data_IF_940449048896
#
_entry.id   IF_940449048896
#
_cell.length_a   1.000
_cell.length_b   1.000
_cell.length_c   1.000
_cell.angle_alpha   90.00
_cell.angle_beta   90.00
_cell.angle_gamma   90.00
#
_symmetry.space_group_name_H-M   'P 1'
#
loop_
_entity.id
_entity.type
_entity.pdbx_description
1 polymer ?
#
# COMPACT_ATOMS: atom_id res chain seq x y z
N UNK A 1 -0.82 -22.79 -6.37
CA UNK A 1 0.60 -22.48 -6.51
C UNK A 1 0.69 -22.56 -7.82
N UNK A 2 1.19 -24.11 -8.49
CA UNK A 2 1.51 -24.47 -9.23
C UNK A 2 0.77 -23.66 -10.68
N UNK A 3 -0.70 -23.86 -10.66
CA UNK A 3 -1.43 -22.94 -12.07
C UNK A 3 -0.95 -21.56 -12.12
N UNK A 4 -0.32 -20.73 -11.22
CA UNK A 4 0.00 -19.49 -11.67
C UNK A 4 1.64 -20.05 -12.09
N UNK A 5 2.56 -20.73 -11.41
CA UNK A 5 3.63 -21.10 -12.62
C UNK A 5 3.21 -21.52 -13.64
N UNK A 6 2.28 -22.03 -14.13
CA UNK A 6 1.91 -23.00 -15.80
C UNK A 6 1.14 -21.41 -16.12
N UNK A 7 0.61 -20.63 -15.99
CA UNK A 7 0.69 -19.27 -16.24
C UNK A 7 1.31 -18.37 -16.83
N UNK A 8 2.92 -18.13 -15.93
CA UNK A 8 3.66 -17.17 -16.03
C UNK A 8 4.12 -18.29 -16.94
N UNK A 9 4.79 -19.57 -17.49
CA UNK A 9 5.17 -20.18 -18.95
C UNK A 9 4.24 -20.07 -19.56
N UNK A 10 3.20 -20.33 -19.87
CA UNK A 10 1.76 -19.50 -20.90
C UNK A 10 2.08 -17.85 -21.42
N UNK A 11 2.94 -17.40 -20.80
CA UNK A 11 2.83 -15.82 -20.66
C UNK A 11 1.25 -15.41 -21.36
N UNK A 12 0.14 -16.10 -20.16
CA UNK A 12 -0.86 -15.47 -19.95
C UNK A 12 -0.92 -14.97 -18.43
N UNK A 13 -1.01 -13.00 -19.35
CA UNK A 13 -0.43 -12.26 -18.11
C UNK A 13 -2.16 -12.03 -17.54
N UNK A 14 -3.15 -12.23 -17.98
CA UNK A 14 -4.77 -12.40 -17.21
C UNK A 14 -4.89 -13.18 -16.26
N UNK A 15 -4.49 -14.21 -16.50
CA UNK A 15 -4.68 -15.74 -15.60
C UNK A 15 -3.55 -15.86 -14.28
N UNK A 16 -2.47 -14.70 -15.19
CA UNK A 16 -1.23 -14.76 -13.82
C UNK A 16 -1.61 -13.42 -12.84
N UNK A 17 -2.36 -12.76 -13.13
CA UNK A 17 -2.81 -11.46 -12.22
C UNK A 17 -4.16 -11.96 -11.77
N UNK A 18 -5.22 -12.90 -11.90
CA UNK A 18 -6.15 -13.07 -11.72
C UNK A 18 -5.60 -14.26 -10.34
N UNK A 19 -4.47 -15.31 -10.44
CA UNK A 19 -4.26 -16.01 -9.48
C UNK A 19 -3.40 -15.51 -8.39
N UNK A 20 -2.46 -14.30 -8.97
CA UNK A 20 -1.38 -13.47 -7.69
C UNK A 20 -3.17 -12.58 -6.58
N UNK A 21 -4.17 -12.14 -7.70
CA UNK A 21 -5.22 -11.93 -6.45
C UNK A 21 -5.50 -12.76 -5.89
N UNK A 22 -6.10 -14.04 -6.04
CA UNK A 22 -6.02 -15.06 -5.12
C UNK A 22 -5.52 -15.14 -3.85
N UNK A 23 -3.65 -15.68 -4.37
CA UNK A 23 -3.09 -15.75 -3.46
C UNK A 23 -2.89 -14.64 -2.33
N UNK A 24 -3.14 -13.39 -2.71
CA UNK A 24 -3.03 -12.36 -1.82
C UNK A 24 -3.97 -12.24 -1.11
N UNK A 25 -5.57 -12.78 -1.49
CA UNK A 25 -6.48 -12.23 -1.23
C UNK A 25 -7.10 -13.15 -0.02
N UNK A 26 -6.03 -14.64 -0.47
CA UNK A 26 -6.19 -15.63 1.19
C UNK A 26 -6.03 -15.10 2.10
N UNK A 27 -4.62 -14.37 2.45
CA UNK A 27 -3.90 -13.59 3.43
C UNK A 27 -4.78 -12.34 3.88
N UNK A 28 -5.19 -12.07 2.83
CA UNK A 28 -6.07 -10.60 3.41
C UNK A 28 -7.28 -11.50 4.27
N UNK A 29 -7.77 -12.40 3.60
CA UNK A 29 -8.85 -12.71 4.24
C UNK A 29 -8.59 -13.35 6.10
N UNK A 30 -7.40 -14.02 5.67
CA UNK A 30 -7.42 -14.94 7.64
C UNK A 30 -6.81 -13.25 8.68
N UNK A 31 -6.39 -12.21 8.06
CA UNK A 31 -6.06 -10.98 8.57
C UNK A 31 -7.26 -9.88 8.64
N UNK A 32 -8.31 -10.26 7.99
CA UNK A 32 -9.40 -8.98 7.86
C UNK A 32 -9.88 -8.92 9.17
N UNK A 33 -9.96 -7.97 9.89
CA UNK A 33 -10.83 -7.51 10.82
C UNK A 33 -12.35 -7.94 10.41
N UNK A 34 -13.06 -8.61 10.67
CA UNK A 34 -14.77 -9.15 11.10
C UNK A 34 -15.99 -8.39 11.58
N UNK A 35 -15.12 -7.53 12.55
CA UNK A 35 -16.05 -6.43 13.19
C UNK A 35 -16.96 -5.61 12.29
N UNK A 36 -18.02 -5.78 12.70
CA UNK A 36 -19.21 -4.82 12.28
C UNK A 36 -19.31 -4.04 13.17
N UNK A 37 -18.86 -2.47 13.39
CA UNK A 37 -18.91 -1.74 14.40
C UNK A 37 -20.07 -0.86 14.49
N UNK A 38 -20.43 -1.30 13.28
CA UNK A 38 -21.92 0.21 12.99
C UNK A 38 -22.76 -1.34 12.50
N UNK A 39 -23.39 -1.88 13.52
CA UNK A 39 -24.80 -2.57 13.36
C UNK A 39 -26.17 -1.77 13.82
N UNK A 40 -26.83 -1.48 12.40
CA UNK A 40 -27.43 -1.00 12.49
C UNK A 40 -29.22 -2.01 12.40
N UNK A 41 -29.96 -1.90 13.20
CA UNK A 41 -31.13 -2.72 12.93
C UNK A 41 -32.58 -2.17 12.87
N UNK A 42 -33.21 -2.84 12.53
CA UNK A 42 -34.76 -1.93 12.25
C UNK A 42 -35.56 -2.79 13.32
N UNK A 43 -36.25 -2.53 14.14
CA UNK A 43 -36.39 -2.83 15.28
C UNK A 43 -37.90 -2.41 15.61
N UNK A 44 -38.64 -2.84 16.10
CA UNK A 44 -40.42 -2.46 16.17
C UNK A 44 -40.05 -1.68 17.52
N UNK A 45 -41.03 -0.78 17.96
CA UNK A 45 -41.36 -0.25 19.17
C UNK A 45 -40.95 -0.77 20.76
N UNK A 46 -41.48 -2.20 20.96
CA UNK A 46 -41.54 -3.12 21.47
C UNK A 46 -39.23 -3.36 21.50
N UNK A 47 -38.83 -3.85 20.61
CA UNK A 47 -37.51 -4.49 20.59
C UNK A 47 -37.27 -3.56 20.98
N UNK A 48 -37.07 -2.32 20.24
CA UNK A 48 -35.70 -1.03 20.80
C UNK A 48 -36.22 -0.98 22.16
N UNK A 49 -37.50 -0.75 22.97
CA UNK A 49 -37.30 -0.76 24.23
C UNK A 49 -36.34 -2.06 25.16
N UNK A 50 -36.70 -3.03 24.61
CA UNK A 50 -35.80 -4.30 25.34
C UNK A 50 -34.19 -4.45 24.72
N UNK A 51 -34.16 -3.41 23.68
CA UNK A 51 -32.66 -3.02 23.57
C UNK A 51 -31.83 -2.08 24.41
N UNK A 52 -32.80 -0.78 24.64
CA UNK A 52 -32.30 0.05 25.43
C UNK A 52 -32.10 -0.68 26.87
N UNK A 53 -33.08 -1.48 27.90
CA UNK A 53 -33.12 -1.96 28.78
C UNK A 53 -31.98 -2.46 28.85
N UNK A 54 -31.27 -3.26 28.00
CA UNK A 54 -30.50 -4.12 28.10
C UNK A 54 -28.53 -3.40 27.79
N UNK A 55 -29.20 -2.31 28.07
CA UNK A 55 -27.92 -1.04 27.45
C UNK A 55 -26.81 -1.74 26.39
N UNK A 56 -27.22 -1.93 25.24
CA UNK A 56 -26.65 -2.73 23.99
C UNK A 56 -26.66 -1.75 22.81
N UNK A 57 -27.17 -0.96 23.00
CA UNK A 57 -27.39 0.38 22.33
C UNK A 57 -26.43 1.73 22.46
N UNK A 58 -26.35 2.61 21.63
CA UNK A 58 -25.96 3.84 21.44
C UNK A 58 -26.64 4.68 20.67
N UNK A 59 -27.39 4.65 19.54
CA UNK A 59 -28.18 5.53 19.40
C UNK A 59 -29.36 4.96 18.21
N UNK A 60 -30.55 6.02 18.70
CA UNK A 60 -31.83 5.29 17.44
C UNK A 60 -32.29 6.49 17.07
N UNK A 61 -33.01 5.96 15.84
CA UNK A 61 -34.21 7.05 15.15
C UNK A 61 -35.13 6.67 14.64
N UNK A 62 -36.56 7.28 15.08
CA UNK A 62 -37.55 6.73 14.56
C UNK A 62 -37.69 6.97 13.02
N UNK A 63 -38.32 5.79 12.64
CA UNK A 63 -38.52 6.26 11.04
C UNK A 63 -39.92 5.98 10.89
N UNK A 64 -41.01 5.34 11.84
CA UNK A 64 -42.15 5.05 11.78
C UNK A 64 -42.88 5.16 12.76
N UNK A 65 -43.94 4.98 12.80
CA UNK A 65 -44.96 4.86 14.35
C UNK A 65 -44.44 3.38 15.47
N UNK A 66 -44.46 2.61 14.37
CA UNK A 66 -43.91 1.25 15.21
C UNK A 66 -42.24 0.20 15.03
N UNK A 67 -41.37 1.84 14.11
CA UNK A 67 -40.21 0.94 13.26
C UNK A 67 -39.17 2.17 14.16
N UNK A 68 -38.29 1.41 14.23
CA UNK A 68 -36.74 2.42 14.72
C UNK A 68 -35.56 1.90 14.12
N UNK A 69 -34.88 2.55 13.68
CA UNK A 69 -33.14 2.33 13.36
C UNK A 69 -32.38 2.60 14.41
N UNK A 70 -32.05 1.32 15.31
CA UNK A 70 -31.18 0.84 16.31
C UNK A 70 -29.92 0.74 16.17
N UNK A 71 -28.76 1.56 16.59
CA UNK A 71 -27.27 1.51 16.41
C UNK A 71 -26.85 0.62 17.59
N UNK A 72 -26.42 -0.45 17.90
CA UNK A 72 -25.83 -1.33 18.46
C UNK A 72 -23.95 -1.29 18.85
N UNK A 73 -23.77 -1.00 20.38
CA UNK A 73 -22.29 -1.53 20.04
C UNK A 73 -22.10 -2.54 21.18
N UNK A 74 -21.05 -3.39 19.96
CA UNK A 74 -21.28 -4.95 20.58
C UNK A 74 -20.06 -4.71 21.43
N UNK A 75 -20.30 -5.35 22.45
CA UNK A 75 -19.89 -5.37 23.59
C UNK A 75 -18.31 -6.32 23.47
N UNK A 76 -18.63 -7.37 22.85
CA UNK A 76 -18.13 -9.01 22.88
C UNK A 76 -18.34 -9.19 21.07
N UNK A 77 -17.25 -9.17 20.45
CA UNK A 77 -17.08 -9.73 19.04
C UNK A 77 -16.13 -11.01 18.92
N UNK A 78 -16.64 -12.28 17.85
CA UNK A 78 -16.10 -13.24 17.89
C UNK A 78 -15.14 -13.44 16.61
N UNK A 79 -14.09 -12.98 16.87
CA UNK A 79 -13.35 -13.39 15.59
C UNK A 79 -12.92 -15.24 15.34
N UNK A 80 -13.72 -15.45 14.19
CA UNK A 80 -13.75 -16.75 13.71
C UNK A 80 -12.38 -16.88 13.19
N UNK A 81 -11.44 -15.94 12.92
CA UNK A 81 -10.21 -16.31 11.60
C UNK A 81 -8.92 -16.30 12.65
N UNK A 82 -8.20 -16.94 11.98
CA UNK A 82 -6.99 -17.51 11.81
C UNK A 82 -5.80 -16.59 12.36
N UNK A 83 -6.18 -15.20 12.58
CA UNK A 83 -4.73 -14.15 12.84
C UNK A 83 -3.62 -15.13 13.28
N UNK A 84 -3.57 -15.55 13.98
CA UNK A 84 -2.16 -15.87 13.93
C UNK A 84 -1.87 -16.87 12.81
N UNK A 85 -1.82 -17.25 11.64
CA UNK A 85 -2.14 -17.62 10.47
C UNK A 85 -1.50 -16.42 9.51
N UNK A 86 -2.18 -15.39 9.68
CA UNK A 86 -1.77 -14.16 9.14
C UNK A 86 -0.51 -13.40 9.58
N UNK A 87 -0.75 -13.49 10.98
CA UNK A 87 0.60 -12.99 11.80
C UNK A 87 1.97 -13.71 11.45
N UNK A 88 2.18 -15.12 11.77
CA UNK A 88 3.01 -16.13 11.05
C UNK A 88 3.40 -15.59 9.79
N UNK A 89 2.51 -15.52 8.64
CA UNK A 89 2.72 -15.58 7.41
C UNK A 89 3.47 -13.76 6.90
N UNK A 90 2.52 -12.98 7.97
CA UNK A 90 3.57 -11.23 8.11
C UNK A 90 4.95 -11.41 8.64
N UNK A 91 4.69 -12.04 9.21
CA UNK A 91 6.49 -12.20 10.16
C UNK A 91 7.54 -12.59 9.54
N UNK A 92 6.65 -13.71 8.69
CA UNK A 92 7.99 -14.71 7.94
C UNK A 92 8.48 -13.79 6.16
N UNK A 93 7.17 -13.07 6.14
CA UNK A 93 7.09 -12.44 4.40
C UNK A 93 8.27 -11.58 5.23
N UNK A 94 8.38 -10.05 5.98
CA UNK A 94 8.87 -9.42 6.98
C UNK A 94 10.66 -9.80 6.88
N UNK A 95 10.72 -10.77 7.52
CA UNK A 95 11.78 -11.76 7.70
C UNK A 95 12.99 -12.26 5.83
N UNK A 96 11.86 -12.67 5.68
CA UNK A 96 13.06 -12.87 4.24
C UNK A 96 12.79 -11.88 3.64
N UNK A 97 12.39 -10.67 3.66
CA UNK A 97 12.80 -9.32 2.63
C UNK A 97 14.08 -8.97 3.04
N UNK A 98 14.01 -8.85 5.38
CA UNK A 98 14.71 -8.24 5.50
C UNK A 98 16.47 -8.76 5.44
N UNK A 99 16.02 -10.74 5.33
CA UNK A 99 17.56 -11.15 4.90
C UNK A 99 17.83 -11.11 3.66
N UNK A 100 17.13 -10.77 2.64
CA UNK A 100 17.79 -10.65 1.07
C UNK A 100 17.74 -9.56 0.68
N UNK A 101 17.52 -8.06 1.30
CA UNK A 101 18.10 -6.62 1.13
C UNK A 101 19.58 -6.77 2.11
N UNK A 102 19.65 -7.41 3.30
CA UNK A 102 20.48 -7.49 3.71
C UNK A 102 22.29 -8.31 3.46
N UNK A 103 21.73 -9.32 2.78
CA UNK A 103 22.87 -9.85 2.12
C UNK A 103 22.99 -9.28 1.11
N UNK A 104 22.33 -8.51 -0.11
CA UNK A 104 22.55 -7.68 -0.97
C UNK A 104 23.58 -6.31 -0.44
N UNK A 105 23.08 -5.62 0.20
CA UNK A 105 23.97 -4.77 1.04
C UNK A 105 25.35 -4.84 1.43
N UNK A 106 25.35 -6.14 2.20
CA UNK A 106 26.77 -6.87 2.71
C UNK A 106 27.60 -7.18 1.84
N UNK A 107 27.03 -7.63 0.34
CA UNK A 107 27.78 -7.97 -1.03
C UNK A 107 28.13 -6.84 -1.13
N UNK A 108 27.43 -5.62 -1.52
CA UNK A 108 27.70 -4.08 -2.03
C UNK A 108 29.44 -3.62 -0.96
N UNK A 109 28.74 -3.72 0.80
CA UNK A 109 30.25 -3.52 1.30
C UNK A 109 30.92 -4.26 1.54
N UNK A 110 31.12 -5.69 1.18
CA UNK A 110 32.08 -6.51 1.01
C UNK A 110 32.47 -6.57 -0.67
N UNK A 111 32.61 -5.06 -1.28
CA UNK A 111 33.53 -5.64 -2.07
C UNK A 111 34.92 -5.00 -2.04
N UNK A 112 35.68 -5.89 -1.35
CA UNK A 112 37.02 -6.40 -1.51
C UNK A 112 36.59 -7.81 -1.67
N UNK A 113 37.09 -8.01 -3.34
CA UNK A 113 37.07 -9.26 -3.76
C UNK A 113 37.37 -10.83 -3.24
N UNK A 114 36.24 -11.20 -2.25
CA UNK A 114 36.29 -12.82 -2.16
C UNK A 114 35.24 -12.68 -2.04
N UNK A 115 34.25 -13.41 -1.99
CA UNK A 115 32.90 -14.59 -1.63
C UNK A 115 31.80 -14.49 -2.36
N UNK A 116 32.47 -15.56 -3.16
CA UNK A 116 31.43 -16.07 -4.25
C UNK A 116 30.03 -16.87 -4.04
N UNK A 117 29.21 -16.00 -3.36
CA UNK A 117 28.17 -16.92 -2.79
C UNK A 117 27.07 -15.85 -3.22
N UNK A 118 26.73 -15.47 -4.41
CA UNK A 118 25.86 -16.05 -5.17
C UNK A 118 25.72 -16.69 -6.77
N UNK A 119 25.52 -17.78 -6.66
CA UNK A 119 25.45 -18.25 -8.09
C UNK A 119 24.28 -17.69 -8.74
N UNK A 120 24.74 -15.95 -9.02
CA UNK A 120 24.35 -14.88 -10.33
C UNK A 120 24.80 -16.32 -11.67
N UNK A 121 24.44 -16.51 -12.10
CA UNK A 121 24.23 -17.60 -13.20
C UNK A 121 25.42 -16.44 -14.40
N UNK A 122 26.75 -16.95 -14.19
CA UNK A 122 27.37 -15.39 -15.06
C UNK A 122 27.58 -16.62 -16.58
N UNK A 123 25.94 -17.70 -16.37
CA UNK A 123 25.54 -18.11 -18.24
C UNK A 123 24.40 -17.29 -18.40
N UNK A 124 24.32 -16.38 -19.78
CA UNK A 124 23.97 -14.90 -20.30
C UNK A 124 22.24 -15.95 -20.20
N UNK A 125 21.58 -16.62 -19.68
CA UNK A 125 20.41 -16.91 -19.35
C UNK A 125 19.44 -16.08 -18.89
N UNK A 126 18.85 -14.66 -19.56
CA UNK A 126 18.02 -13.86 -18.80
C UNK A 126 16.70 -14.72 -18.48
N UNK A 127 16.43 -15.62 -17.70
CA UNK A 127 15.77 -16.22 -17.49
C UNK A 127 15.71 -15.85 -15.85
N UNK A 128 15.68 -14.72 -15.29
CA UNK A 128 14.99 -13.94 -13.66
C UNK A 128 13.85 -14.59 -13.60
N UNK A 129 13.13 -16.01 -14.25
CA UNK A 129 11.66 -15.94 -13.80
C UNK A 129 11.61 -16.16 -12.26
N UNK A 130 10.80 -15.03 -12.17
CA UNK A 130 10.18 -14.44 -11.11
C UNK A 130 9.78 -16.11 -9.95
N UNK A 131 11.04 -16.23 -9.10
CA UNK A 131 11.26 -17.29 -7.99
C UNK A 131 10.00 -17.22 -7.22
N UNK A 132 10.02 -18.23 -7.11
CA UNK A 132 8.76 -18.48 -5.43
C UNK A 132 9.88 -17.87 -4.58
N UNK A 133 9.85 -16.82 -3.39
CA UNK A 133 10.29 -15.86 -2.73
C UNK A 133 11.47 -15.48 -3.08
N UNK A 134 12.06 -15.49 -4.65
CA UNK A 134 13.35 -14.94 -4.93
C UNK A 134 12.98 -13.48 -4.91
N UNK A 135 14.25 -12.72 -5.05
CA UNK A 135 14.24 -10.97 -5.21
C UNK A 135 13.96 -11.33 -6.62
N UNK A 136 13.62 -10.52 -7.43
CA UNK A 136 13.61 -10.11 -8.99
C UNK A 136 13.29 -8.54 -9.21
N UNK A 137 14.79 -8.19 -9.88
CA UNK A 137 14.89 -6.91 -10.03
C UNK A 137 13.85 -5.91 -11.14
N UNK A 138 12.77 -5.84 -10.78
CA UNK A 138 11.70 -5.44 -11.45
C UNK A 138 12.00 -4.06 -12.09
N UNK A 139 12.51 -3.08 -12.01
CA UNK A 139 12.97 -1.73 -12.94
C UNK A 139 14.53 -1.73 -12.26
N UNK A 140 15.30 -0.65 -13.41
CA UNK A 140 16.42 0.13 -13.14
C UNK A 140 16.43 1.27 -13.87
N UNK A 141 16.64 2.59 -12.57
CA UNK A 141 17.17 3.50 -12.75
C UNK A 141 18.43 4.36 -13.20
N UNK A 142 18.81 5.43 -13.72
CA UNK A 142 19.92 6.07 -13.22
C UNK A 142 19.79 7.22 -12.55
N UNK A 143 18.26 7.49 -12.39
CA UNK A 143 18.27 8.96 -10.95
C UNK A 143 16.97 8.24 -10.46
N UNK A 144 16.68 8.34 -8.87
CA UNK A 144 16.03 7.80 -8.21
C UNK A 144 15.98 9.47 -6.55
N UNK A 145 14.75 9.48 -6.92
CA UNK A 145 14.19 9.91 -5.36
C UNK A 145 13.00 9.23 -4.73
N UNK A 146 13.92 9.30 -3.23
CA UNK A 146 12.88 8.81 -2.29
C UNK A 146 12.42 9.76 -1.08
N UNK A 147 11.66 10.26 -1.42
CA UNK A 147 11.20 11.10 -0.48
C UNK A 147 10.63 10.99 0.79
N UNK A 148 9.54 9.80 1.04
CA UNK A 148 9.01 9.13 2.10
C UNK A 148 8.31 7.72 1.72
N UNK A 149 8.05 7.06 2.53
CA UNK A 149 7.20 5.57 2.25
C UNK A 149 6.31 6.09 1.20
N UNK A 150 6.20 5.08 0.11
CA UNK A 150 5.53 5.25 -1.06
C UNK A 150 5.67 6.44 -1.45
N UNK A 151 6.15 7.27 -1.75
CA UNK A 151 6.66 8.89 -2.15
C UNK A 151 7.85 8.90 -2.85
N UNK A 152 8.00 8.80 -4.04
CA UNK A 152 9.44 8.38 -4.46
C UNK A 152 8.97 8.41 -6.39
N UNK A 153 10.24 9.18 -6.98
CA UNK A 153 10.50 9.08 -8.33
C UNK A 153 11.59 8.14 -8.88
N UNK A 154 11.43 8.06 -9.83
CA UNK A 154 12.17 6.80 -10.29
C UNK A 154 12.38 7.62 -12.10
N UNK A 155 13.54 7.47 -12.87
CA UNK A 155 13.41 7.70 -14.13
C UNK A 155 14.20 6.64 -14.49
N UNK A 156 13.38 5.91 -15.62
CA UNK A 156 13.42 4.62 -16.10
C UNK A 156 13.53 4.02 -16.93
N UNK A 157 14.65 3.23 -17.53
CA UNK A 157 14.50 2.74 -19.82
C UNK A 157 13.15 1.45 -19.33
N UNK A 158 12.76 1.88 -20.09
CA UNK A 158 11.35 0.70 -20.67
C UNK A 158 11.17 0.62 -21.62
N UNK A 159 11.32 -0.37 -22.56
CA UNK A 159 11.13 -1.03 -23.51
C UNK A 159 11.61 0.20 -25.13
N UNK A 160 12.69 0.37 -24.55
CA UNK A 160 13.92 1.41 -25.95
C UNK A 160 13.41 2.80 -25.20
N UNK A 161 12.97 3.30 -24.36
CA UNK A 161 12.42 4.55 -23.60
C UNK A 161 12.75 5.30 -22.48
N UNK A 162 12.76 5.90 -22.17
CA UNK A 162 13.44 6.58 -21.15
C UNK A 162 11.81 7.32 -20.51
N UNK A 163 11.78 6.86 -19.05
CA UNK A 163 10.16 6.73 -18.86
C UNK A 163 10.47 7.29 -17.15
N UNK A 164 9.36 8.28 -16.88
CA UNK A 164 9.27 8.89 -15.51
C UNK A 164 8.54 8.19 -14.74
N UNK A 165 8.77 7.69 -13.44
CA UNK A 165 8.22 6.59 -12.80
C UNK A 165 7.83 7.90 -11.39
N UNK A 166 6.83 8.58 -11.44
CA UNK A 166 5.82 9.21 -9.99
C UNK A 166 5.25 8.03 -8.82
N UNK A 167 5.54 8.04 -8.06
CA UNK A 167 4.82 7.23 -7.30
C UNK A 167 4.59 8.40 -6.06
N UNK A 168 3.10 8.55 -5.68
CA UNK A 168 2.54 9.05 -4.52
C UNK A 168 1.54 9.10 -3.75
N UNK A 169 1.64 8.36 -2.45
CA UNK A 169 0.71 7.81 -1.98
C UNK A 169 -0.49 8.45 -2.26
N UNK A 170 -1.73 8.08 -2.64
CA UNK A 170 -2.96 8.85 -2.31
C UNK A 170 -3.00 9.92 -3.14
N UNK A 171 -2.51 10.21 -4.18
CA UNK A 171 -2.52 11.13 -5.27
C UNK A 171 -3.16 10.38 -6.66
N UNK A 172 -3.97 10.81 -6.87
CA UNK A 172 -4.92 10.54 -8.67
C UNK A 172 -3.58 11.08 -9.56
N UNK A 173 -2.55 10.44 -10.02
CA UNK A 173 -1.87 11.27 -11.12
C UNK A 173 -2.29 11.48 -12.13
N UNK A 174 -3.47 10.76 -12.70
CA UNK A 174 -3.93 10.82 -14.32
C UNK A 174 -4.36 12.45 -13.92
N UNK A 175 -5.43 12.82 -12.70
CA UNK A 175 -6.28 13.97 -12.80
C UNK A 175 -4.91 14.63 -12.20
N UNK A 176 -3.87 14.87 -11.83
CA UNK A 176 -3.19 16.18 -11.45
C UNK A 176 -1.99 16.33 -11.83
N UNK A 177 -1.31 15.79 -12.80
CA UNK A 177 -0.51 16.15 -14.11
C UNK A 177 1.14 16.49 -13.15
N UNK A 178 1.49 16.27 -12.46
CA UNK A 178 2.72 16.07 -11.74
C UNK A 178 4.19 15.61 -12.41
N UNK A 179 5.12 16.62 -12.60
CA UNK A 179 6.04 16.35 -13.30
C UNK A 179 7.36 16.04 -12.27
N UNK A 180 8.41 16.11 -12.92
CA UNK A 180 9.62 15.42 -12.27
C UNK A 180 10.18 17.41 -11.57
N UNK A 181 10.01 18.62 -12.21
CA UNK A 181 10.14 19.39 -11.58
C UNK A 181 9.28 19.92 -10.46
N UNK A 182 8.27 19.44 -10.40
CA UNK A 182 7.11 19.44 -9.08
C UNK A 182 8.04 18.98 -7.59
N UNK A 183 8.66 18.11 -8.22
CA UNK A 183 9.27 17.00 -7.26
C UNK A 183 10.56 17.75 -6.73
N UNK A 184 11.63 17.93 -7.91
CA UNK A 184 13.12 18.48 -7.28
C UNK A 184 12.54 20.13 -6.58
N UNK A 185 11.33 20.92 -7.20
CA UNK A 185 11.48 22.13 -6.24
C UNK A 185 10.83 21.77 -4.88
N UNK A 186 10.08 20.73 -4.42
CA UNK A 186 9.69 20.13 -3.07
C UNK A 186 11.00 20.44 -2.28
N UNK A 187 11.87 19.24 -2.94
CA UNK A 187 13.33 19.12 -2.22
C UNK A 187 13.93 20.40 -2.06
N UNK A 188 14.21 21.26 -3.47
CA UNK A 188 14.54 22.52 -3.38
C UNK A 188 14.28 23.36 -2.53
N UNK A 189 13.57 23.84 -2.51
CA UNK A 189 12.88 25.23 -2.35
C UNK A 189 11.74 24.89 -1.25
N UNK A 190 11.64 23.42 -0.70
CA UNK A 190 10.35 23.21 0.08
C UNK A 190 8.63 23.20 -0.37
N UNK A 191 9.38 23.77 -1.49
CA UNK A 191 7.29 23.92 -2.22
C UNK A 191 6.53 23.18 -1.24
N UNK A 192 5.49 23.54 -0.86
CA UNK A 192 4.57 22.55 -0.68
C UNK A 192 3.21 22.84 -1.97
N UNK A 193 2.88 21.27 -2.47
CA UNK A 193 2.34 21.07 -3.76
C UNK A 193 0.90 20.46 -3.52
N UNK A 194 -0.14 21.06 -3.08
CA UNK A 194 -1.56 20.43 -2.78
C UNK A 194 -2.43 20.33 -4.19
N UNK A 195 -2.95 18.89 -4.22
CA UNK A 195 -3.53 18.64 -5.53
C UNK A 195 -4.93 17.59 -4.95
N UNK A 196 -6.08 18.23 -5.60
CA UNK A 196 -7.42 17.75 -5.21
C UNK A 196 -7.97 16.38 -5.88
N UNK A 197 -7.98 15.00 -5.40
CA UNK A 197 -8.60 13.90 -6.35
C UNK A 197 -10.01 14.07 -6.57
N UNK A 198 -10.36 14.18 -7.24
CA UNK A 198 -11.80 14.03 -8.17
C UNK A 198 -12.35 12.43 -7.83
N UNK A 199 -13.30 12.09 -7.16
CA UNK A 199 -14.14 10.93 -6.67
C UNK A 199 -15.49 11.04 -7.57
N UNK A 200 -16.35 9.95 -8.52
CA UNK A 200 -17.16 10.07 -8.38
C UNK A 200 -18.13 9.41 -7.25
N UNK A 201 -18.96 9.77 -6.53
CA UNK A 201 -19.24 8.98 -5.75
C UNK A 201 -20.85 9.53 -5.97
N UNK A 202 -21.58 8.52 -5.43
CA UNK A 202 -23.61 8.29 -5.41
C UNK A 202 -23.71 8.71 -3.61
N UNK A 203 -24.95 10.15 -4.19
CA UNK A 203 -25.53 10.99 -3.10
C UNK A 203 -26.72 11.04 -3.12
N UNK A 204 -28.37 11.03 -2.66
CA UNK A 204 -29.18 10.69 -2.67
C UNK A 204 -29.95 10.09 -4.04
N UNK A 205 -28.58 8.60 -4.21
CA UNK A 205 -29.25 8.00 -5.59
C UNK A 205 -29.08 8.40 -6.76
N UNK A 206 -28.27 9.98 -6.98
CA UNK A 206 -27.73 10.14 -7.98
C UNK A 206 -26.21 10.43 -7.97
N UNK A 207 -25.33 10.11 -9.15
CA UNK A 207 -24.17 10.42 -9.62
C UNK A 207 -23.36 11.81 -9.41
N UNK A 208 -22.76 11.84 -8.47
CA UNK A 208 -22.32 13.15 -7.95
C UNK A 208 -20.57 12.99 -8.10
N UNK A 209 -19.99 14.22 -8.90
CA UNK A 209 -18.75 14.25 -8.48
C UNK A 209 -18.36 14.62 -6.59
N UNK A 210 -17.51 14.41 -6.26
CA UNK A 210 -16.71 14.40 -5.05
C UNK A 210 -15.47 15.06 -4.47
N UNK A 211 -15.00 16.63 -4.08
CA UNK A 211 -13.66 16.54 -3.98
C UNK A 211 -13.05 16.53 -2.67
N UNK A 212 -12.03 15.10 -2.77
CA UNK A 212 -11.24 15.19 -1.70
C UNK A 212 -9.95 16.18 -1.77
N UNK A 213 -9.87 17.21 -1.23
CA UNK A 213 -8.64 17.42 -1.29
C UNK A 213 -7.69 17.00 -0.27
N UNK A 214 -6.37 16.58 -0.17
CA UNK A 214 -5.65 16.23 0.63
C UNK A 214 -4.32 16.84 0.19
N UNK A 215 -3.29 17.09 1.53
CA UNK A 215 -2.24 17.57 0.97
C UNK A 215 -1.26 16.91 0.97
N UNK A 216 -0.12 16.49 -0.44
CA UNK A 216 0.26 14.81 -0.38
C UNK A 216 1.71 15.52 -0.75
N UNK A 217 2.26 16.96 -0.58
CA UNK A 217 3.87 17.35 -0.67
C UNK A 217 3.80 18.36 0.68
N UNK A 218 3.95 17.16 1.75
CA UNK A 218 4.71 17.87 2.79
C UNK A 218 5.82 17.20 3.37
N UNK A 219 6.61 17.82 2.58
CA UNK A 219 8.23 17.61 2.98
C UNK A 219 8.17 17.83 4.63
N UNK A 220 6.85 17.51 6.14
CA UNK A 220 7.43 17.23 7.29
C UNK A 220 8.30 16.12 7.38
N UNK A 221 9.55 15.94 7.19
CA UNK A 221 10.61 15.08 7.63
C UNK A 221 10.63 15.22 9.26
N UNK A 222 9.70 14.77 9.49
CA UNK A 222 10.03 14.43 11.39
C UNK A 222 10.87 12.90 11.51
N UNK A 223 12.18 13.38 10.84
CA UNK A 223 13.52 12.71 11.53
C UNK A 223 13.75 13.00 12.62
N UNK A 224 13.31 12.46 14.09
CA UNK A 224 13.82 12.59 15.24
C UNK A 224 15.11 12.93 15.20
N UNK A 225 15.66 14.23 15.55
CA UNK A 225 16.32 15.19 16.26
C UNK A 225 17.77 14.74 15.59
N UNK A 226 17.81 15.35 14.15
CA UNK A 226 19.45 15.90 13.61
C UNK A 226 19.25 17.22 12.87
N UNK A 227 19.60 17.70 13.21
CA UNK A 227 19.77 19.54 13.01
C UNK A 227 20.07 19.44 12.13
N UNK A 228 19.52 20.32 10.75
CA UNK A 228 19.34 20.80 9.63
C UNK A 228 20.91 21.59 9.19
N UNK A 229 21.69 21.75 10.79
CA UNK A 229 22.68 22.23 10.14
C UNK A 229 24.06 21.58 9.44
N UNK A 230 23.97 20.24 9.22
CA UNK A 230 24.71 19.66 8.69
C UNK A 230 25.06 19.62 7.05
N UNK A 231 23.86 20.08 6.11
CA UNK A 231 23.20 19.84 5.02
C UNK A 231 23.67 21.05 4.06
N UNK A 232 25.06 21.61 4.25
CA UNK A 232 25.26 22.76 3.08
C UNK A 232 26.76 22.78 2.95
N UNK A 233 27.81 22.97 2.40
CA UNK A 233 27.64 22.12 0.65
C UNK A 233 28.81 21.60 -0.03
N UNK A 234 29.19 20.14 -0.25
CA UNK A 234 29.74 19.57 -1.21
C UNK A 234 29.68 19.70 -2.40
N UNK A 235 29.07 21.20 -2.55
CA UNK A 235 29.70 21.44 -4.15
C UNK A 235 30.25 22.58 -4.26
N UNK A 236 31.72 22.83 -4.16
CA UNK A 236 32.54 23.67 -4.73
C UNK A 236 34.03 23.04 -4.83
N UNK A 237 34.23 23.44 -6.23
CA UNK A 237 35.66 22.80 -7.22
C UNK A 237 35.37 21.36 -7.79
#
# INVERSE_FOLDING_TARGET
>A
MNKRIDAIKQKNRGFDKFCKMILNASYGSDGMNAEKYNKIKLLTKEKTIEAHTKQLWMNDRKLADILYAVQFNPKNCKCNKCLQAAYFTLDNANFILWKEILIQFIEQLVEDKSLKLMQINKNGDKSDEKKLLGLSIENEGDEMFALAPKNYYMHTFKQQKLTDIIKLKGVNLRQNNINKQDVIDNIVNGKIIQRTNIRLGQQANQLQQGQLSKNYLTVTCTFGDIDLAELKPMVSS
#
